data_IF_999143144714
#
_entry.id   IF_999143144714
#
_cell.length_a   1.000
_cell.length_b   1.000
_cell.length_c   1.000
_cell.angle_alpha   90.00
_cell.angle_beta   90.00
_cell.angle_gamma   90.00
#
_symmetry.space_group_name_H-M   'P 1'
#
loop_
_entity.id
_entity.type
_entity.pdbx_description
1 polymer ?
#
# COMPACT_ATOMS: atom_id res chain seq x y z
N UNK A 1 -12.06 10.12 3.06
CA UNK A 1 -11.88 10.34 2.11
C UNK A 1 -10.67 11.09 1.06
N UNK A 2 -10.60 12.70 1.07
CA UNK A 2 -9.78 13.47 1.22
C UNK A 2 -8.61 13.54 2.16
N UNK A 3 -8.92 13.36 2.87
CA UNK A 3 -7.41 13.12 3.97
C UNK A 3 -6.97 11.90 3.91
N UNK A 4 -7.80 10.11 3.23
CA UNK A 4 -7.29 9.28 3.05
C UNK A 4 -6.12 9.32 1.85
N UNK A 5 -6.81 10.08 0.88
CA UNK A 5 -5.57 10.32 -0.65
C UNK A 5 -4.50 11.61 0.06
N UNK A 6 -5.02 12.46 0.64
CA UNK A 6 -3.57 13.41 1.15
C UNK A 6 -2.43 12.57 2.20
N UNK A 7 -2.94 11.99 3.19
CA UNK A 7 -2.64 11.03 3.66
C UNK A 7 -1.46 9.43 2.92
N UNK A 8 -1.80 9.49 1.62
CA UNK A 8 -1.05 7.97 1.08
C UNK A 8 -0.72 8.82 -0.24
N UNK A 9 -0.84 9.97 -0.37
CA UNK A 9 -0.33 10.67 -1.89
C UNK A 9 1.19 11.88 -1.16
N UNK A 10 1.06 12.28 0.08
CA UNK A 10 1.65 13.11 0.34
C UNK A 10 1.49 14.62 -0.41
N UNK A 11 0.81 14.91 -1.33
CA UNK A 11 0.72 16.04 -2.08
C UNK A 11 -0.82 16.06 -1.88
N UNK A 12 -1.65 17.38 -2.06
CA UNK A 12 -2.71 17.95 -1.92
C UNK A 12 -3.74 18.35 -2.83
N UNK A 13 -2.56 18.17 -4.13
CA UNK A 13 -3.06 18.67 -5.37
C UNK A 13 -3.39 17.26 -6.03
N UNK A 14 -2.25 16.50 -6.18
CA UNK A 14 -2.52 15.06 -6.68
C UNK A 14 -3.41 14.11 -6.10
N UNK A 15 -4.35 14.58 -4.41
CA UNK A 15 -4.82 13.79 -3.57
C UNK A 15 -6.37 14.41 -4.06
N UNK A 16 -6.78 15.33 -4.83
CA UNK A 16 -8.04 16.30 -5.28
C UNK A 16 -7.92 15.67 -6.87
N UNK A 17 -6.79 15.41 -7.25
CA UNK A 17 -7.25 14.56 -8.70
C UNK A 17 -7.70 13.45 -8.69
N UNK A 18 -7.37 12.52 -7.83
CA UNK A 18 -7.65 10.74 -7.76
C UNK A 18 -9.34 11.12 -6.72
N UNK A 19 -9.69 12.00 -5.89
CA UNK A 19 -10.81 12.05 -5.55
C UNK A 19 -11.85 12.51 -6.72
N UNK A 20 -11.67 13.71 -7.58
CA UNK A 20 -12.56 13.66 -8.37
C UNK A 20 -12.44 12.30 -9.27
N UNK A 21 -11.80 11.90 -9.40
CA UNK A 21 -11.85 10.76 -10.43
C UNK A 21 -12.49 9.19 -9.56
N UNK A 22 -12.57 9.22 -8.68
CA UNK A 22 -13.38 8.41 -7.29
C UNK A 22 -14.62 8.52 -7.72
N UNK A 23 -15.07 10.63 -8.23
CA UNK A 23 -16.43 10.35 -7.61
C UNK A 23 -16.82 10.37 -9.30
N UNK A 24 -16.50 10.51 -10.25
CA UNK A 24 -16.46 10.64 -11.93
C UNK A 24 -16.83 8.95 -12.20
N UNK A 25 -16.19 7.69 -11.43
CA UNK A 25 -16.59 6.83 -11.34
C UNK A 25 -17.56 5.98 -10.46
N UNK A 26 -17.98 6.97 -9.38
CA UNK A 26 -19.04 6.72 -8.62
C UNK A 26 -20.22 6.65 -9.73
N UNK A 27 -20.21 8.26 -10.02
CA UNK A 27 -21.34 8.43 -10.95
C UNK A 27 -21.58 7.54 -11.90
N UNK A 28 -20.77 6.88 -12.97
CA UNK A 28 -20.88 6.11 -13.57
C UNK A 28 -21.28 4.92 -12.94
N UNK A 29 -20.88 4.60 -11.74
CA UNK A 29 -21.28 2.84 -11.29
C UNK A 29 -23.07 3.35 -10.98
N UNK A 30 -22.96 4.23 -10.74
CA UNK A 30 -24.56 4.84 -10.27
C UNK A 30 -25.27 4.27 -11.53
N UNK A 31 -25.62 5.00 -12.79
CA UNK A 31 -25.90 4.79 -14.00
C UNK A 31 -26.02 3.07 -14.11
N UNK A 32 -24.86 2.22 -13.79
CA UNK A 32 -25.35 1.06 -14.03
C UNK A 32 -26.28 0.18 -12.67
N UNK A 33 -26.30 1.42 -11.68
CA UNK A 33 -27.45 0.70 -10.35
C UNK A 33 -26.19 0.76 -9.20
N UNK A 34 -26.82 1.03 -8.08
CA UNK A 34 -26.42 1.38 -6.51
C UNK A 34 -25.44 0.06 -6.15
N UNK A 35 -24.33 1.02 -5.75
CA UNK A 35 -23.24 -0.31 -4.95
C UNK A 35 -24.04 -0.92 -3.86
N UNK A 36 -24.46 -1.76 -2.68
CA UNK A 36 -24.80 -2.60 -2.23
C UNK A 36 -23.81 -1.44 -0.79
N UNK A 37 -22.72 -0.95 -0.79
CA UNK A 37 -22.10 -0.19 -0.02
C UNK A 37 -21.25 1.19 -1.07
N UNK A 38 -21.40 2.39 -0.84
CA UNK A 38 -21.20 2.99 -1.77
C UNK A 38 -19.57 3.74 -1.11
N UNK A 39 -19.27 3.81 0.59
CA UNK A 39 -18.37 4.36 0.95
C UNK A 39 -17.37 2.81 0.23
N UNK A 40 -17.25 1.53 1.01
CA UNK A 40 -16.95 0.62 0.54
C UNK A 40 -16.23 0.92 -1.18
N UNK A 41 -17.22 0.72 -1.99
CA UNK A 41 -16.84 1.00 -3.38
C UNK A 41 -15.94 2.12 -3.56
N UNK A 42 -15.89 3.49 -2.79
CA UNK A 42 -15.25 4.79 -2.94
C UNK A 42 -13.97 3.97 -2.89
N UNK A 43 -13.73 3.55 -1.33
CA UNK A 43 -12.18 3.31 -1.13
C UNK A 43 -11.72 2.36 -1.99
N UNK A 44 -12.03 1.35 -2.28
CA UNK A 44 -11.64 0.24 -3.51
C UNK A 44 -11.71 1.09 -4.85
N UNK A 45 -11.86 1.98 -5.37
CA UNK A 45 -11.80 3.23 -6.47
C UNK A 45 -10.13 3.64 -6.23
N UNK A 46 -11.12 4.39 -4.99
CA UNK A 46 -9.67 5.31 -4.41
C UNK A 46 -8.19 4.66 -4.39
N UNK A 47 -8.51 3.07 -3.72
CA UNK A 47 -6.95 2.41 -3.45
C UNK A 47 -6.73 1.60 -5.10
N UNK A 48 -7.66 1.74 -6.06
CA UNK A 48 -6.90 1.12 -7.31
C UNK A 48 -5.94 2.70 -8.07
N UNK A 49 -6.75 3.88 -8.08
CA UNK A 49 -6.05 4.65 -8.65
C UNK A 49 -4.53 5.15 -8.06
N UNK A 50 -4.76 5.03 -6.30
CA UNK A 50 -3.06 5.59 -5.71
C UNK A 50 -2.33 4.29 -6.85
N UNK A 51 -2.73 2.92 -6.54
CA UNK A 51 -1.61 1.95 -6.74
C UNK A 51 -1.47 2.31 -8.62
N UNK A 52 -2.47 2.54 -9.42
CA UNK A 52 -1.93 2.50 -10.99
C UNK A 52 -0.64 4.20 -11.37
N UNK A 53 -1.67 4.94 -10.15
CA UNK A 53 -0.32 6.40 -10.00
C UNK A 53 0.59 5.69 -9.74
N UNK A 54 0.79 4.81 -8.41
CA UNK A 54 2.46 4.53 -7.82
C UNK A 54 3.00 3.69 -9.22
N UNK A 55 2.07 3.05 -9.91
CA UNK A 55 2.86 2.09 -10.95
C UNK A 55 3.43 3.05 -11.73
N UNK A 56 2.84 3.93 -12.57
CA UNK A 56 3.08 4.50 -13.37
C UNK A 56 4.36 5.40 -13.10
N UNK A 57 4.03 6.24 -11.74
CA UNK A 57 5.53 6.59 -11.28
C UNK A 57 6.79 5.97 -11.24
N UNK A 58 6.51 4.09 -10.78
CA UNK A 58 7.59 3.78 -10.81
C UNK A 58 8.28 3.11 -12.06
N UNK A 59 7.38 2.91 -12.82
CA UNK A 59 7.83 2.62 -14.35
C UNK A 59 8.72 4.42 -15.11
N UNK A 60 8.04 5.41 -14.78
CA UNK A 60 8.99 6.63 -15.11
C UNK A 60 9.87 6.63 -14.11
N UNK A 61 9.88 6.07 -13.01
CA UNK A 61 11.33 6.34 -12.25
C UNK A 61 12.24 5.17 -12.44
N UNK A 62 11.86 3.90 -13.43
CA UNK A 62 13.02 3.02 -13.60
C UNK A 62 13.32 3.56 -14.51
N UNK A 63 12.96 4.72 -15.41
CA UNK A 63 13.31 5.51 -16.43
C UNK A 63 14.44 6.57 -16.12
N UNK A 64 14.03 6.77 -14.80
CA UNK A 64 15.11 8.30 -14.10
C UNK A 64 15.49 7.96 -12.96
N UNK A 65 16.41 6.35 -13.12
CA UNK A 65 17.02 6.61 -12.00
C UNK A 65 18.44 6.67 -12.11
N UNK A 66 18.43 8.02 -12.69
CA UNK A 66 19.75 9.00 -12.95
C UNK A 66 19.31 9.98 -12.39
N UNK A 67 18.67 10.52 -11.79
CA UNK A 67 18.56 11.33 -10.27
C UNK A 67 17.87 11.30 -9.01
N UNK A 68 18.58 11.15 -7.41
CA UNK A 68 18.55 12.03 -6.31
C UNK A 68 17.42 11.07 -5.76
N UNK A 69 17.98 10.23 -4.83
CA UNK A 69 17.83 10.42 -3.10
C UNK A 69 16.21 10.73 -2.82
N UNK A 70 15.72 10.35 -1.83
CA UNK A 70 14.36 11.18 -1.30
C UNK A 70 14.51 10.70 0.09
N UNK A 71 14.54 12.54 0.62
CA UNK A 71 14.62 12.73 1.86
C UNK A 71 13.74 12.01 2.92
N UNK A 72 13.70 11.77 4.45
CA UNK A 72 13.49 11.37 5.26
C UNK A 72 12.55 12.35 5.86
N UNK A 73 11.08 12.23 6.11
CA UNK A 73 10.41 12.73 6.68
C UNK A 73 10.88 12.90 8.35
N UNK A 74 11.61 13.35 8.84
CA UNK A 74 12.22 13.14 10.75
C UNK A 74 10.55 14.27 11.38
N UNK A 75 10.36 13.90 12.18
CA UNK A 75 9.08 14.06 13.21
C UNK A 75 10.52 14.00 14.58
N UNK A 76 10.78 15.62 15.36
CA UNK A 76 11.07 15.83 16.13
C UNK A 76 10.63 15.62 17.38
N UNK A 77 9.77 14.84 17.62
CA UNK A 77 9.18 14.76 19.28
C UNK A 77 9.09 13.44 20.15
N UNK A 78 10.07 12.07 19.61
CA UNK A 78 10.18 11.25 19.90
C UNK A 78 11.42 10.82 20.71
N UNK A 79 11.63 10.71 21.78
CA UNK A 79 12.97 10.45 22.65
C UNK A 79 14.58 9.81 21.73
N UNK A 80 15.42 10.36 21.74
CA UNK A 80 16.06 9.49 20.55
C UNK A 80 16.92 7.93 21.19
N UNK A 81 16.34 7.42 22.24
CA UNK A 81 16.63 6.46 22.79
C UNK A 81 15.65 5.51 21.67
N UNK A 82 14.08 5.77 22.06
CA UNK A 82 12.85 5.06 21.57
C UNK A 82 12.49 5.31 19.72
N UNK A 83 13.24 6.16 19.68
CA UNK A 83 13.53 6.06 17.87
C UNK A 83 14.56 5.18 17.30
N UNK A 84 15.52 5.24 18.35
CA UNK A 84 16.99 4.27 17.04
C UNK A 84 16.26 2.77 17.59
N UNK A 85 15.00 2.18 18.74
CA UNK A 85 15.10 0.81 18.97
C UNK A 85 14.15 1.20 17.76
N UNK A 86 13.08 1.91 17.59
CA UNK A 86 11.95 1.76 16.25
C UNK A 86 12.43 1.90 15.13
N UNK A 87 13.38 2.33 14.97
CA UNK A 87 13.87 2.29 13.91
C UNK A 87 14.81 0.90 13.40
N UNK A 88 15.81 0.61 14.60
CA UNK A 88 15.76 -0.70 14.33
C UNK A 88 15.11 -2.09 13.90
N UNK A 89 14.14 -1.99 14.63
CA UNK A 89 12.80 -2.79 14.82
C UNK A 89 12.48 -2.68 13.18
N UNK A 90 11.90 -1.52 12.68
CA UNK A 90 11.53 -0.97 11.44
C UNK A 90 12.97 -2.10 10.56
N UNK A 91 14.02 -1.95 10.47
CA UNK A 91 14.95 -2.15 9.47
C UNK A 91 14.75 -3.87 9.86
N UNK A 92 14.85 -4.42 10.78
CA UNK A 92 14.65 -5.92 10.65
C UNK A 92 13.28 -6.53 10.06
N UNK A 93 12.22 -5.86 10.00
CA UNK A 93 11.25 -5.81 9.66
C UNK A 93 10.93 -6.04 8.11
N UNK A 94 12.07 -5.09 7.40
CA UNK A 94 12.03 -4.59 6.58
C UNK A 94 13.10 -6.04 5.61
N UNK A 95 14.15 -6.06 6.17
CA UNK A 95 15.28 -7.24 5.88
C UNK A 95 14.30 -8.68 5.70
N UNK A 96 13.95 -9.18 6.81
CA UNK A 96 12.88 -9.78 6.91
C UNK A 96 11.98 -10.00 5.30
N UNK A 97 11.14 -9.18 5.73
CA UNK A 97 10.50 -9.28 4.37
C UNK A 97 10.40 -9.25 2.70
N UNK A 98 12.22 -8.32 2.90
CA UNK A 98 13.14 -9.19 1.73
C UNK A 98 13.44 -10.59 1.26
N UNK A 99 13.13 -11.34 1.86
CA UNK A 99 13.54 -12.91 2.12
C UNK A 99 12.37 -13.91 1.51
N UNK A 100 11.03 -13.30 1.79
CA UNK A 100 10.21 -13.82 1.15
C UNK A 100 10.16 -13.92 -0.03
N UNK A 101 9.53 -15.00 -0.84
CA UNK A 101 9.46 -15.02 -2.31
C UNK A 101 8.39 -13.34 -2.94
N UNK A 102 8.91 -13.10 -3.90
CA UNK A 102 8.83 -11.71 -4.55
C UNK A 102 7.14 -12.05 -5.13
N UNK A 103 6.42 -12.73 -4.96
CA UNK A 103 4.99 -13.03 -5.43
C UNK A 103 4.42 -12.68 -3.94
N UNK A 104 4.90 -12.83 -2.38
CA UNK A 104 4.34 -13.07 -1.38
C UNK A 104 4.90 -11.29 -0.89
N UNK A 105 5.72 -11.22 -1.25
CA UNK A 105 6.10 -9.51 -0.75
C UNK A 105 4.93 -8.31 -1.52
N UNK A 106 4.58 -9.07 -2.60
CA UNK A 106 4.02 -7.84 -3.76
C UNK A 106 2.12 -8.32 -3.01
N UNK A 107 2.10 -9.32 -2.04
CA UNK A 107 0.76 -9.55 -1.96
C UNK A 107 0.50 -8.89 -0.38
N UNK A 108 1.34 -9.01 -0.07
CA UNK A 108 1.59 -8.27 1.60
C UNK A 108 2.00 -7.06 1.46
N UNK A 109 2.58 -6.40 0.61
CA UNK A 109 2.54 -4.77 0.30
C UNK A 109 1.11 -4.02 -0.30
N UNK A 110 0.59 -4.70 -1.04
CA UNK A 110 -0.59 -4.49 -1.85
C UNK A 110 -1.23 -4.37 -0.78
N UNK A 111 -1.85 -5.65 -0.04
CA UNK A 111 -2.70 -5.66 0.98
C UNK A 111 -2.61 -5.29 2.04
N UNK A 112 -1.26 -5.09 2.76
CA UNK A 112 -1.06 -4.54 4.31
C UNK A 112 -0.95 -3.19 4.51
N UNK A 113 -0.06 -3.14 3.76
CA UNK A 113 0.69 -1.50 3.39
C UNK A 113 0.02 -0.92 2.45
N UNK A 114 -0.47 -0.83 2.00
CA UNK A 114 -1.64 -0.42 0.56
C UNK A 114 -2.91 -0.76 0.77
N UNK A 115 -3.00 -1.52 1.55
CA UNK A 115 -4.97 -1.84 1.74
C UNK A 115 -5.48 -2.14 0.91
N UNK A 116 -5.27 -2.60 0.00
CA UNK A 116 -5.96 -3.15 -1.56
C UNK A 116 -6.88 -4.70 -1.11
N UNK A 117 -7.82 -4.76 -1.30
CA UNK A 117 -8.73 -5.75 -1.05
C UNK A 117 -8.35 -6.94 -1.49
N UNK A 118 -8.49 -8.48 -0.93
CA UNK A 118 -7.55 -9.29 -1.39
C UNK A 118 -8.35 -9.78 -2.66
N UNK A 119 -9.92 -9.47 -3.20
CA UNK A 119 -9.98 -9.85 -4.57
C UNK A 119 -9.16 -8.88 -5.58
N UNK A 120 -8.99 -7.81 -5.14
CA UNK A 120 -8.31 -6.66 -5.90
C UNK A 120 -7.27 -7.25 -5.94
N UNK A 121 -6.18 -7.41 -5.25
CA UNK A 121 -5.11 -7.79 -5.52
C UNK A 121 -4.98 -9.20 -6.53
N UNK A 122 -5.77 -10.36 -6.21
CA UNK A 122 -5.96 -11.49 -7.07
C UNK A 122 -5.98 -10.67 -8.34
N UNK A 123 -7.24 -10.26 -8.60
CA UNK A 123 -7.29 -9.48 -10.10
C UNK A 123 -6.21 -9.10 -10.44
N UNK A 124 -5.50 -7.80 -9.75
CA UNK A 124 -4.34 -7.55 -10.30
C UNK A 124 -3.18 -8.25 -10.46
N UNK A 125 -2.87 -9.08 -9.66
CA UNK A 125 -1.59 -10.13 -9.51
C UNK A 125 -1.92 -11.25 -10.73
N UNK A 126 -3.18 -11.80 -11.00
CA UNK A 126 -3.46 -12.93 -12.40
C UNK A 126 -3.57 -14.03 -11.18
N UNK A 127 -4.16 -13.88 -9.69
CA UNK A 127 -4.45 -14.97 -8.93
C UNK A 127 -5.62 -15.44 -8.49
N UNK A 128 -5.65 -16.20 -7.38
CA UNK A 128 -7.13 -16.37 -6.75
C UNK A 128 -7.09 -16.02 -5.35
N UNK A 129 -7.96 -15.38 -4.92
CA UNK A 129 -8.04 -14.78 -4.08
C UNK A 129 -7.82 -15.52 -2.81
N UNK A 130 -8.03 -17.01 -2.63
CA UNK A 130 -7.52 -17.92 -1.93
C UNK A 130 -5.86 -18.19 -2.28
N UNK A 131 -5.24 -17.79 -3.21
CA UNK A 131 -3.78 -17.66 -3.14
C UNK A 131 -2.98 -16.75 -2.42
N UNK A 132 -3.92 -15.41 -2.14
CA UNK A 132 -3.46 -13.99 -1.85
C UNK A 132 -3.68 -14.48 -0.42
N UNK A 133 -4.72 -15.16 -0.11
CA UNK A 133 -5.13 -15.34 1.62
C UNK A 133 -3.46 -16.24 2.09
N UNK A 134 -3.36 -17.44 1.31
CA UNK A 134 -2.10 -17.97 1.31
C UNK A 134 -1.00 -17.54 1.40
N UNK A 135 -0.61 -16.27 1.17
CA UNK A 135 0.93 -16.06 0.67
C UNK A 135 0.40 -14.87 1.89
N UNK A 136 -0.46 -14.05 2.41
CA UNK A 136 -0.79 -13.34 3.54
C UNK A 136 -0.61 -14.45 4.84
N UNK A 137 -1.23 -15.21 5.16
CA UNK A 137 -0.92 -16.33 5.99
C UNK A 137 0.91 -16.67 6.29
N UNK A 138 1.32 -17.33 5.34
CA UNK A 138 2.76 -16.98 5.11
C UNK A 138 3.79 -16.00 5.41
N UNK A 139 3.29 -14.75 4.88
CA UNK A 139 4.32 -13.46 5.27
C UNK A 139 4.31 -13.41 7.01
N UNK A 140 2.93 -13.32 7.12
CA UNK A 140 2.63 -12.62 8.60
C UNK A 140 3.06 -14.02 9.80
N UNK A 141 3.15 -15.28 9.36
CA UNK A 141 4.10 -16.11 9.84
C UNK A 141 5.13 -16.26 9.89
N UNK A 142 5.59 -15.74 8.55
CA UNK A 142 7.33 -15.52 8.55
C UNK A 142 7.39 -14.44 9.47
N UNK A 143 6.95 -13.23 9.23
CA UNK A 143 7.44 -11.99 10.18
C UNK A 143 6.94 -12.41 11.67
N UNK A 144 6.01 -13.01 12.45
CA UNK A 144 6.10 -13.39 13.35
C UNK A 144 7.37 -13.94 13.96
N UNK A 145 7.71 -15.26 13.53
CA UNK A 145 9.11 -15.71 13.63
C UNK A 145 10.05 -15.48 14.22
N UNK A 146 10.23 -13.82 13.06
CA UNK A 146 11.55 -13.40 13.32
C UNK A 146 11.20 -12.00 13.57
N UNK A 147 10.34 -11.51 14.24
CA UNK A 147 9.72 -10.62 15.44
C UNK A 147 10.15 -11.28 16.74
N UNK A 148 9.29 -12.27 17.12
CA UNK A 148 9.37 -13.23 18.21
C UNK A 148 11.15 -13.26 18.87
N UNK A 149 11.52 -13.79 18.16
CA UNK A 149 12.87 -14.14 18.02
C UNK A 149 14.14 -12.70 18.92
N UNK A 150 13.51 -12.03 20.03
CA UNK A 150 13.81 -11.07 20.71
C UNK A 150 14.42 -12.16 21.83
N UNK A 151 15.69 -12.56 22.03
CA UNK A 151 16.32 -13.40 23.10
C UNK A 151 15.87 -12.42 24.69
#
# INVERSE_FOLDING_TARGET
MRRFLVLKTGDAELAADLLHDCYARLIVRLQEGMPDNVLSYLYTVATHLLIDHRRNHHQARTQAVALETLEEVHDPAAGLDVQADARQRLRRLHDALQELPLRTQQIFQLCRIEGMRYQDAARHLNVSTSAVQKHLALALDFLRERAGTED
#
